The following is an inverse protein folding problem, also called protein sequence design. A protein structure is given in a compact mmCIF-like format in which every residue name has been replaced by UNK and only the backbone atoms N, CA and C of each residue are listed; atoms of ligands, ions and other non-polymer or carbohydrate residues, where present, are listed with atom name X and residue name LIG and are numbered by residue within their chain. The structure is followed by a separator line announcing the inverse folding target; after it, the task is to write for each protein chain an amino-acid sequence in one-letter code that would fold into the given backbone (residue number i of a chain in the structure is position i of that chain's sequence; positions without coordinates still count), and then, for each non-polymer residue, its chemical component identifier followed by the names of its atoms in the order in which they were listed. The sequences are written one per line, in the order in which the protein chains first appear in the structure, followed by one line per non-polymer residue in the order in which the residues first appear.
data_IF_166269391790
#
_entry.id   IF_166269391790
#
_cell.length_a   1.000
_cell.length_b   1.000
_cell.length_c   1.000
_cell.angle_alpha   90.00
_cell.angle_beta   90.00
_cell.angle_gamma   90.00
#
_symmetry.space_group_name_H-M   'P 1'
#
loop_
_entity.id
_entity.type
_entity.pdbx_description
1 polymer ?
#
# COMPACT_ATOMS: atom_id res chain seq x y z
N UNK A 1 16.67 27.30 -9.72
CA UNK A 1 14.96 26.77 -9.71
C UNK A 1 15.43 25.67 -11.30
N UNK A 2 14.22 24.67 -11.48
CA UNK A 2 14.28 23.70 -12.97
C UNK A 2 13.51 24.87 -13.84
N UNK A 3 14.07 24.52 -15.02
CA UNK A 3 13.92 25.09 -15.78
C UNK A 3 11.95 24.61 -16.36
N UNK A 4 11.03 25.35 -16.52
CA UNK A 4 9.84 24.35 -17.06
C UNK A 4 9.28 24.84 -17.99
N UNK A 5 8.54 23.88 -19.07
CA UNK A 5 7.62 24.83 -19.70
C UNK A 5 6.99 26.12 -19.25
N UNK A 6 6.65 27.15 -20.27
CA UNK A 6 6.05 27.95 -20.33
C UNK A 6 4.35 28.25 -20.54
N UNK A 7 3.66 28.14 -19.74
CA UNK A 7 2.09 27.86 -20.56
C UNK A 7 1.57 29.41 -20.50
N UNK A 8 1.55 29.71 -22.28
CA UNK A 8 1.11 31.02 -22.07
C UNK A 8 -0.90 31.23 -22.66
N UNK A 9 -1.49 31.45 -21.36
CA UNK A 9 -2.18 31.70 -21.56
C UNK A 9 -3.43 33.00 -22.44
N UNK A 10 -4.07 32.97 -23.68
CA UNK A 10 -4.70 33.82 -24.45
C UNK A 10 -5.80 33.98 -24.13
N UNK A 11 -6.65 33.48 -23.37
CA UNK A 11 -7.80 33.66 -22.72
C UNK A 11 -8.20 32.58 -21.80
N UNK A 12 -9.31 32.61 -21.21
CA UNK A 12 -9.56 32.04 -19.99
C UNK A 12 -11.50 31.79 -19.91
N UNK A 13 -12.39 30.94 -19.78
CA UNK A 13 -13.48 31.35 -20.22
C UNK A 13 -13.87 30.43 -18.54
N UNK A 14 -15.10 30.88 -18.20
CA UNK A 14 -15.46 30.47 -16.65
C UNK A 14 -16.72 30.71 -16.54
N UNK A 15 -17.72 29.93 -15.55
CA UNK A 15 -19.33 30.25 -15.98
C UNK A 15 -19.50 31.58 -14.31
N UNK A 16 -20.48 32.37 -14.45
CA UNK A 16 -20.82 33.13 -12.98
C UNK A 16 -20.69 32.44 -11.99
N UNK A 17 -19.94 32.98 -11.21
CA UNK A 17 -19.88 33.01 -9.67
C UNK A 17 -18.78 31.73 -9.55
N UNK A 18 -17.55 31.49 -10.48
CA UNK A 18 -16.42 30.57 -10.43
C UNK A 18 -15.82 30.04 -8.81
N UNK A 19 -15.79 28.86 -8.81
CA UNK A 19 -15.49 28.09 -7.31
C UNK A 19 -14.04 27.78 -7.99
N UNK A 20 -12.92 28.30 -7.53
CA UNK A 20 -11.27 27.71 -7.33
C UNK A 20 -11.47 26.41 -6.63
N UNK A 21 -11.17 25.56 -7.24
CA UNK A 21 -10.47 24.17 -6.90
C UNK A 21 -9.28 24.55 -6.75
N UNK A 22 -8.62 23.66 -5.50
CA UNK A 22 -7.05 23.42 -5.23
C UNK A 22 -6.96 22.19 -4.68
N UNK A 23 -5.53 21.74 -5.06
CA UNK A 23 -4.95 20.43 -4.07
C UNK A 23 -3.38 21.34 -3.35
N UNK A 24 -3.41 21.79 -2.49
CA UNK A 24 -1.62 22.00 -2.19
C UNK A 24 -1.34 20.90 -1.55
N UNK A 25 -0.10 21.11 -2.17
CA UNK A 25 0.91 19.73 -1.26
C UNK A 25 1.21 20.07 -0.17
N UNK A 26 0.81 19.05 0.83
CA UNK A 26 1.03 19.22 2.23
C UNK A 26 1.60 17.67 2.71
N UNK A 27 1.70 17.38 3.96
CA UNK A 27 2.17 16.21 4.28
C UNK A 27 0.71 15.46 4.75
N UNK A 28 1.35 13.80 3.93
CA UNK A 28 -0.04 13.45 3.59
C UNK A 28 -0.88 13.13 4.95
N UNK A 29 -2.23 12.68 5.39
CA UNK A 29 -2.90 12.61 4.09
C UNK A 29 -3.23 13.75 3.22
N UNK A 30 -3.22 13.95 2.09
CA UNK A 30 -4.22 15.32 1.31
C UNK A 30 -5.17 14.70 0.50
N UNK A 31 -5.88 15.38 -0.31
CA UNK A 31 -6.86 15.15 -1.81
C UNK A 31 -6.27 14.33 -2.68
N UNK A 32 -4.70 14.81 -3.10
CA UNK A 32 -4.43 13.95 -3.76
C UNK A 32 -3.67 12.72 -3.61
N UNK A 33 -3.46 12.44 -2.52
CA UNK A 33 -2.97 11.46 -1.70
C UNK A 33 -4.25 10.02 -1.76
N UNK A 34 -5.44 10.45 -1.49
CA UNK A 34 -6.51 10.10 -1.09
C UNK A 34 -7.24 9.11 -2.69
N UNK A 35 -7.14 10.14 -3.71
CA UNK A 35 -7.86 9.15 -5.38
C UNK A 35 -6.77 8.56 -5.83
N UNK A 36 -5.17 8.85 -5.89
CA UNK A 36 -4.27 7.97 -5.76
C UNK A 36 -4.36 6.78 -4.77
N UNK A 37 -4.77 6.83 -3.98
CA UNK A 37 -4.52 5.62 -2.90
C UNK A 37 -5.26 4.39 -3.64
N UNK A 38 -6.48 4.75 -4.27
CA UNK A 38 -7.36 3.66 -4.88
C UNK A 38 -6.79 3.83 -6.20
N UNK A 39 -6.33 4.46 -7.09
CA UNK A 39 -6.31 4.70 -8.69
C UNK A 39 -5.09 3.41 -8.49
N UNK A 40 -3.48 3.76 -7.72
CA UNK A 40 -2.60 2.94 -7.73
C UNK A 40 -2.93 1.30 -7.20
N UNK A 41 -3.60 1.35 -5.83
CA UNK A 41 -4.25 0.00 -5.47
C UNK A 41 -4.29 -1.00 -6.66
N UNK A 42 -5.63 -0.55 -7.32
CA UNK A 42 -6.15 -1.33 -8.60
C UNK A 42 -5.23 -1.69 -9.70
N UNK A 43 -4.48 -0.99 -9.88
CA UNK A 43 -3.25 -1.19 -11.30
C UNK A 43 -2.41 -1.57 -10.65
N UNK A 44 -1.63 -1.94 -9.30
CA UNK A 44 -1.00 -2.87 -8.77
C UNK A 44 -1.57 -4.30 -8.94
N UNK A 45 -2.70 -4.57 -7.97
CA UNK A 45 -3.47 -5.74 -8.48
C UNK A 45 -3.49 -6.57 -9.99
N UNK A 46 -3.87 -5.65 -10.66
CA UNK A 46 -4.20 -5.71 -11.91
C UNK A 46 -3.19 -6.03 -12.38
N UNK A 47 -1.61 -5.88 -12.68
CA UNK A 47 -0.14 -6.07 -12.47
C UNK A 47 -0.07 -7.86 -11.98
N UNK A 48 -0.36 -8.24 -10.41
CA UNK A 48 -0.10 -9.11 -10.36
C UNK A 48 -1.18 -10.24 -10.80
N UNK A 49 -2.06 -9.85 -10.85
CA UNK A 49 -3.08 -10.73 -11.60
C UNK A 49 -2.59 -11.35 -13.27
N UNK A 50 -2.09 -10.32 -13.33
CA UNK A 50 -1.33 -10.13 -14.92
C UNK A 50 0.12 -11.41 -15.10
N UNK A 51 0.75 -11.00 -14.03
CA UNK A 51 1.93 -11.53 -13.82
C UNK A 51 1.46 -13.11 -12.99
N UNK A 52 0.56 -13.63 -13.10
CA UNK A 52 0.06 -14.98 -12.54
C UNK A 52 -0.13 -15.23 -11.10
N UNK A 53 0.18 -14.33 -10.28
CA UNK A 53 0.01 -14.25 -8.67
C UNK A 53 -0.84 -14.89 -8.34
N UNK A 54 -1.85 -16.28 -8.40
CA UNK A 54 -3.29 -16.15 -7.97
C UNK A 54 -3.38 -15.49 -6.63
N UNK A 55 -5.24 -15.80 -6.26
CA UNK A 55 -5.76 -15.37 -5.02
C UNK A 55 -4.91 -13.85 -4.21
N UNK A 56 -4.55 -13.08 -5.17
CA UNK A 56 -4.54 -11.87 -4.32
C UNK A 56 -5.97 -11.59 -4.30
N UNK A 57 -6.22 -10.97 -2.77
CA UNK A 57 -7.77 -10.87 -1.79
C UNK A 57 -7.98 -9.35 -2.07
N UNK A 58 -6.66 -8.50 -1.79
CA UNK A 58 -6.68 -7.02 -1.52
C UNK A 58 -5.28 -6.87 -2.05
N UNK A 59 -5.48 -5.51 -2.27
CA UNK A 59 -3.89 -4.51 -2.79
C UNK A 59 -4.64 -3.19 -2.01
N UNK A 60 -3.84 -2.41 -1.29
CA UNK A 60 -3.67 -0.55 -0.90
C UNK A 60 -2.23 -0.33 -1.13
N UNK A 61 -2.35 0.89 -1.22
CA UNK A 61 -1.02 2.13 -1.52
C UNK A 61 -1.87 3.01 -0.56
N UNK A 62 -1.17 2.56 0.78
CA UNK A 62 -1.58 3.83 1.42
C UNK A 62 -1.55 4.95 1.38
N UNK A 63 -2.51 6.31 1.83
CA UNK A 63 -1.94 7.63 2.00
C UNK A 63 -0.78 8.44 2.81
N UNK A 64 -0.27 7.81 3.80
CA UNK A 64 0.83 7.72 4.70
C UNK A 64 2.18 7.45 4.07
N UNK A 65 2.02 6.00 2.74
CA UNK A 65 3.10 6.09 2.22
C UNK A 65 3.22 7.08 1.11
N UNK A 66 2.51 8.16 0.58
CA UNK A 66 2.16 8.91 -0.15
C UNK A 66 2.02 8.10 -1.90
N UNK A 67 0.79 7.26 -1.12
CA UNK A 67 0.70 5.86 -2.24
C UNK A 67 1.71 5.54 -2.98
N UNK A 68 3.04 5.47 -3.21
CA UNK A 68 3.93 5.39 -3.58
C UNK A 68 4.87 4.10 -2.63
N UNK A 69 5.47 4.77 -1.72
CA UNK A 69 6.44 4.17 -0.66
C UNK A 69 5.81 3.23 0.14
N UNK A 70 4.99 2.59 0.17
CA UNK A 70 4.62 1.86 0.56
C UNK A 70 3.26 1.03 -0.18
N UNK A 71 3.30 -0.37 0.00
CA UNK A 71 2.12 -1.08 -1.00
C UNK A 71 2.03 -2.55 -0.13
N UNK A 72 0.98 -2.10 0.21
CA UNK A 72 -0.04 -3.63 1.20
C UNK A 72 -0.62 -4.65 0.05
N UNK A 73 -0.13 -6.14 0.16
CA UNK A 73 -0.58 -7.11 -0.54
C UNK A 73 -1.50 -7.94 0.14
N UNK A 74 -2.68 -8.45 0.28
CA UNK A 74 -3.37 -9.43 0.96
C UNK A 74 -3.54 -10.46 0.23
N UNK A 75 -3.05 -11.69 0.02
CA UNK A 75 -3.62 -12.87 -0.32
C UNK A 75 -3.79 -13.78 0.42
N UNK A 76 -4.72 -14.79 -0.31
CA UNK A 76 -4.63 -16.19 0.24
C UNK A 76 -3.79 -16.86 -0.01
N UNK A 77 -2.74 -17.48 0.82
CA UNK A 77 -1.63 -18.55 0.84
C UNK A 77 -1.89 -20.03 0.04
N UNK A 78 -1.40 -20.42 -0.96
CA UNK A 78 -1.38 -21.28 -1.53
C UNK A 78 -0.62 -22.34 -1.85
N UNK A 79 0.81 -21.68 -1.73
CA UNK A 79 2.21 -22.53 -1.67
C UNK A 79 2.94 -22.21 -1.05
N UNK A 80 4.35 -22.71 -0.71
CA UNK A 80 5.23 -22.10 -0.01
C UNK A 80 5.69 -21.55 -1.42
N UNK A 81 6.43 -20.00 -0.75
CA UNK A 81 6.81 -18.98 -1.31
C UNK A 81 5.83 -18.02 -1.99
N UNK A 82 4.86 -18.63 -1.79
CA UNK A 82 3.34 -17.86 -2.49
C UNK A 82 3.31 -15.96 -2.27
N UNK A 83 3.82 -15.48 -0.52
CA UNK A 83 3.73 -14.41 0.02
C UNK A 83 5.39 -13.88 -0.57
N UNK A 84 6.11 -14.29 -0.77
CA UNK A 84 7.49 -13.82 -1.18
C UNK A 84 7.87 -13.51 -2.73
N UNK A 85 6.97 -14.29 -3.57
CA UNK A 85 6.34 -14.14 -4.87
C UNK A 85 5.65 -12.84 -5.28
N UNK A 86 4.54 -12.94 -4.21
CA UNK A 86 3.42 -11.57 -4.35
C UNK A 86 4.27 -10.49 -4.69
N UNK A 87 4.72 -10.24 -2.75
CA UNK A 87 5.58 -9.58 -2.52
C UNK A 87 6.80 -8.87 -3.87
N UNK A 88 7.87 -9.35 -4.32
CA UNK A 88 8.99 -9.28 -5.17
C UNK A 88 7.91 -8.83 -6.21
N UNK A 89 7.13 -9.22 -6.96
CA UNK A 89 6.11 -8.67 -7.99
C UNK A 89 5.92 -7.68 -8.06
N UNK A 90 5.03 -7.48 -6.76
CA UNK A 90 4.29 -6.18 -6.45
C UNK A 90 5.05 -5.04 -5.89
N UNK A 91 6.47 -5.22 -5.51
CA UNK A 91 7.71 -4.28 -5.32
C UNK A 91 7.85 -3.36 -6.64
N UNK A 92 8.38 -4.67 -7.83
CA UNK A 92 9.43 -4.68 -8.86
C UNK A 92 7.78 -4.30 -10.13
N UNK A 93 6.87 -4.22 -9.98
CA UNK A 93 5.47 -3.78 -11.43
C UNK A 93 6.05 -2.73 -11.68
N UNK A 94 5.50 -2.26 -12.64
CA UNK A 94 5.78 -0.95 -13.32
C UNK A 94 5.04 -0.30 -12.64
N UNK A 95 3.19 -0.37 -12.07
CA UNK A 95 2.44 0.69 -11.24
C UNK A 95 3.58 1.05 -9.90
N UNK A 96 4.12 -0.06 -8.97
CA UNK A 96 4.88 0.18 -7.69
C UNK A 96 6.25 0.92 -7.67
N UNK A 97 7.03 -0.20 -9.19
CA UNK A 97 8.29 0.29 -9.08
C UNK A 97 9.04 1.61 -9.11
N UNK A 98 8.42 2.51 -9.79
CA UNK A 98 8.93 3.64 -9.11
C UNK A 98 8.66 4.51 -7.96
N UNK A 99 9.74 4.45 -7.05
CA UNK A 99 10.15 5.47 -5.56
C UNK A 99 9.42 4.29 -4.48
N UNK A 100 8.66 3.08 -5.02
CA UNK A 100 8.31 2.14 -4.08
C UNK A 100 9.43 2.00 -2.85
N UNK A 101 8.84 1.65 -1.56
CA UNK A 101 10.25 1.05 -0.67
C UNK A 101 10.31 0.30 0.35
N UNK A 102 8.55 0.24 0.72
CA UNK A 102 8.03 -0.81 1.30
C UNK A 102 7.17 -1.69 0.57
N UNK A 103 6.90 -2.77 0.43
CA UNK A 103 5.85 -3.66 0.61
C UNK A 103 5.73 -4.89 1.34
N UNK A 104 4.48 -4.74 1.71
CA UNK A 104 4.22 -5.48 3.26
C UNK A 104 3.12 -6.88 2.47
N UNK A 105 3.26 -7.87 2.52
CA UNK A 105 2.16 -9.05 2.05
C UNK A 105 1.72 -9.72 3.48
N UNK A 106 0.42 -9.39 3.39
CA UNK A 106 -0.65 -10.17 4.79
C UNK A 106 -1.32 -11.11 4.25
N UNK A 107 -1.91 -12.06 5.32
CA UNK A 107 -2.62 -13.14 5.23
C UNK A 107 -4.06 -12.26 4.67
N UNK A 108 -5.04 -13.22 4.51
CA UNK A 108 -6.56 -12.61 3.65
C UNK A 108 -7.77 -12.74 5.05
N UNK A 109 -6.87 -12.91 6.20
CA UNK A 109 -7.96 -12.34 7.18
C UNK A 109 -7.27 -10.48 7.73
N UNK A 110 -6.57 -10.27 7.24
CA UNK A 110 -6.11 -8.94 7.40
C UNK A 110 -6.54 -7.90 6.29
N UNK A 111 -7.14 -7.01 6.95
CA UNK A 111 -7.61 -5.94 6.33
C UNK A 111 -6.20 -4.90 5.78
N UNK A 112 -5.81 -4.83 3.96
CA UNK A 112 -4.61 -4.26 4.07
C UNK A 112 -5.17 -2.69 4.01
N UNK A 113 -6.79 -1.97 4.67
CA UNK A 113 -6.87 -0.47 4.11
C UNK A 113 -6.85 -0.24 5.85
N UNK A 114 -6.81 -1.12 6.72
CA UNK A 114 -6.09 -1.15 7.96
C UNK A 114 -5.34 -1.18 8.35
N UNK A 115 -4.56 0.28 8.51
CA UNK A 115 -2.84 -0.27 8.80
C UNK A 115 -2.77 -0.47 10.44
N UNK A 116 -3.77 -0.28 10.65
CA UNK A 116 -3.42 -1.21 12.86
C UNK A 116 -3.20 -2.85 12.19
N UNK A 117 -4.41 -3.02 11.76
CA UNK A 117 -4.30 -4.82 11.23
C UNK A 117 -3.36 -4.95 10.74
N UNK A 118 -2.33 -4.18 9.89
CA UNK A 118 -1.28 -4.73 8.95
C UNK A 118 -0.08 -4.55 10.01
N UNK A 119 -0.11 -3.57 10.32
CA UNK A 119 1.12 -3.58 11.48
C UNK A 119 0.79 -4.97 12.85
N UNK A 120 -0.49 -5.23 13.09
CA UNK A 120 -0.57 -6.46 13.39
C UNK A 120 0.29 -7.42 13.17
N UNK A 121 -0.62 -7.75 11.95
CA UNK A 121 -0.32 -8.73 11.43
C UNK A 121 1.85 -8.51 10.88
N UNK A 122 2.45 -7.55 10.87
CA UNK A 122 3.65 -7.67 10.92
C UNK A 122 4.61 -7.40 12.19
N UNK A 123 4.11 -7.59 12.96
CA UNK A 123 4.53 -7.87 14.31
C UNK A 123 4.91 -8.77 14.81
N UNK A 124 3.29 -9.86 14.71
CA UNK A 124 3.40 -10.81 15.38
C UNK A 124 3.28 -12.10 13.88
N UNK A 125 3.61 -11.78 12.76
CA UNK A 125 3.96 -13.00 12.03
C UNK A 125 5.63 -12.67 11.22
N UNK A 126 6.00 -11.32 11.67
CA UNK A 126 7.51 -11.28 10.55
C UNK A 126 8.57 -11.83 11.46
N UNK A 127 9.69 -12.39 11.23
CA UNK A 127 11.04 -12.06 12.01
C UNK A 127 11.68 -11.81 10.60
N UNK A 128 12.17 -10.63 11.35
CA UNK A 128 12.90 -9.29 10.30
C UNK A 128 14.20 -10.19 9.80
N UNK A 129 14.56 -10.90 10.54
CA UNK A 129 15.97 -11.55 9.57
C UNK A 129 15.63 -12.61 8.69
N UNK A 130 14.45 -13.22 8.55
CA UNK A 130 14.36 -14.46 7.72
C UNK A 130 12.98 -14.22 6.69
N UNK A 131 11.93 -12.83 7.10
CA UNK A 131 10.59 -12.88 6.52
C UNK A 131 11.14 -11.48 5.77
N UNK A 132 12.32 -10.64 5.68
CA UNK A 132 12.64 -9.23 5.15
C UNK A 132 13.65 -9.35 4.34
N UNK A 133 12.97 -9.30 2.59
CA UNK A 133 13.95 -9.41 1.81
C UNK A 133 14.43 -7.83 1.33
N UNK A 134 15.94 -7.82 1.32
CA UNK A 134 16.56 -6.18 1.36
C UNK A 134 16.39 -6.40 -0.24
N UNK A 135 16.15 -5.81 -1.71
CA UNK A 135 15.95 -5.31 -2.52
C UNK A 135 17.07 -4.27 -2.56
N UNK A 136 18.21 -4.19 -3.49
CA UNK A 136 19.21 -2.91 -3.21
C UNK A 136 19.26 -2.27 -4.76
N UNK A 137 19.22 -1.25 -4.86
CA UNK A 137 19.86 -0.23 -6.35
C UNK A 137 18.62 -0.48 -7.05
N UNK A 138 17.65 -0.53 -6.56
CA UNK A 138 15.87 0.00 -7.45
C UNK A 138 15.65 1.35 -7.77
N UNK A 139 14.91 1.36 -8.61
CA UNK A 139 14.24 1.86 -9.42
C UNK A 139 14.22 3.48 -8.75
N UNK A 140 14.77 4.51 -8.77
CA UNK A 140 14.17 5.71 -8.47
C UNK A 140 14.28 7.02 -8.81
N UNK A 141 14.55 8.07 -8.05
CA UNK A 141 13.92 9.29 -8.65
C UNK A 141 14.46 10.70 -7.95
N UNK A 142 14.63 11.71 -8.19
CA UNK A 142 14.69 13.07 -7.79
C UNK A 142 13.81 13.54 -6.78
N UNK A 143 12.72 12.98 -6.87
CA UNK A 143 11.42 12.91 -5.97
C UNK A 143 11.56 11.91 -4.68
N UNK A 144 12.55 11.11 -4.74
CA UNK A 144 12.93 10.57 -3.35
C UNK A 144 13.23 11.32 -1.95
N UNK A 145 12.96 11.73 -1.45
CA UNK A 145 13.15 12.32 0.10
C UNK A 145 15.03 12.23 0.54
N UNK A 146 15.28 10.30 0.38
CA UNK A 146 16.33 10.44 0.66
C UNK A 146 17.92 10.12 -0.57
N UNK A 147 17.23 10.30 -1.89
CA UNK A 147 18.22 10.77 -2.45
C UNK A 147 18.98 12.03 -2.60
N UNK A 148 19.70 12.46 -2.64
CA UNK A 148 20.90 13.41 -2.77
C UNK A 148 19.92 14.66 -4.22
N UNK A 149 19.50 15.69 -3.69
CA UNK A 149 19.57 16.91 -4.79
C UNK A 149 20.60 16.71 -5.95
N UNK A 150 19.99 16.67 -7.04
CA UNK A 150 21.03 16.35 -7.70
C UNK A 150 21.25 15.14 -8.73
N UNK A 151 21.40 14.04 -7.34
CA UNK A 151 21.92 12.97 -7.99
C UNK A 151 20.63 12.01 -8.85
N UNK A 152 20.85 11.27 -9.76
CA UNK A 152 20.16 10.05 -10.08
C UNK A 152 20.58 9.03 -9.07
N UNK A 153 19.10 8.47 -8.51
CA UNK A 153 18.81 7.60 -7.52
C UNK A 153 18.86 6.50 -7.45
N UNK A 154 18.79 5.63 -7.07
CA UNK A 154 18.78 4.40 -6.83
C UNK A 154 18.19 4.21 -5.52
N UNK A 155 17.36 3.42 -5.04
CA UNK A 155 17.02 3.11 -3.10
C UNK A 155 17.17 1.50 -3.33
N UNK A 156 17.08 1.20 -1.48
CA UNK A 156 16.68 -0.29 -1.21
C UNK A 156 15.26 -0.02 -1.12
N UNK A 157 14.86 -1.26 -1.23
CA UNK A 157 13.75 -1.83 -1.11
C UNK A 157 13.46 -2.65 0.09
N UNK A 158 12.49 -3.22 0.99
CA UNK A 158 12.19 -4.08 1.93
C UNK A 158 10.62 -4.71 1.48
N UNK A 159 10.91 -6.05 0.79
CA UNK A 159 9.57 -7.00 0.66
C UNK A 159 9.61 -7.78 2.14
N UNK A 160 8.03 -7.67 2.82
CA UNK A 160 8.32 -7.57 4.04
C UNK A 160 6.89 -8.84 3.71
N UNK A 161 7.70 -10.27 4.25
CA UNK A 161 6.79 -11.25 4.43
C UNK A 161 5.56 -11.41 5.67
N UNK A 162 4.43 -11.04 5.58
CA UNK A 162 3.74 -10.49 7.68
C UNK A 162 2.75 -11.72 7.38
N UNK A 163 2.87 -12.93 6.73
CA UNK A 163 1.79 -14.12 6.22
C UNK A 163 2.32 -14.81 7.87
N UNK A 164 1.12 -15.99 7.83
CA UNK A 164 1.46 -17.32 8.63
C UNK A 164 2.20 -18.03 7.91
N UNK A 165 3.45 -18.84 8.76
CA UNK A 165 4.53 -19.34 8.08
C UNK A 165 3.68 -20.16 7.16
N UNK A 166 4.21 -20.57 5.85
CA UNK A 166 3.48 -22.06 5.22
C UNK A 166 3.46 -23.23 5.83
N UNK A 167 4.77 -23.25 5.79
CA UNK A 167 5.26 -25.00 6.63
C UNK A 167 3.93 -25.69 7.63
N UNK A 168 3.86 -24.92 8.74
CA UNK A 168 2.50 -25.20 9.71
C UNK A 168 1.77 -24.52 9.53
N UNK A 169 0.88 -23.47 8.68
CA UNK A 169 -0.24 -22.80 8.94
C UNK A 169 -1.13 -23.16 9.41
N UNK A 170 -1.08 -24.96 9.06
CA UNK A 170 -2.51 -25.24 9.89
C UNK A 170 -2.81 -25.24 11.50
N UNK A 171 -1.16 -25.34 11.49
CA UNK A 171 -1.11 -25.49 13.41
C UNK A 171 -0.75 -24.18 13.65
N UNK A 172 -0.57 -23.00 13.03
CA UNK A 172 -0.61 -21.47 13.27
C UNK A 172 -1.59 -21.50 14.38
N UNK A 173 -1.27 -20.36 15.49
CA UNK A 173 -2.72 -20.07 16.35
C UNK A 173 -3.53 -18.98 15.52
N UNK A 174 -4.32 -19.55 15.84
CA UNK A 174 -5.72 -18.96 15.18
C UNK A 174 -5.92 -17.29 16.02
N UNK A 175 -5.88 -16.13 14.82
CA UNK A 175 -6.43 -14.83 14.95
C UNK A 175 -7.74 -14.96 15.94
N UNK A 176 -7.40 -14.21 17.24
CA UNK A 176 -8.98 -14.10 17.99
C UNK A 176 -9.41 -12.83 17.20
N UNK A 177 -10.32 -12.96 16.44
CA UNK A 177 -10.86 -12.06 15.77
C UNK A 177 -12.99 -12.14 16.02
N UNK A 178 -13.39 -10.95 16.10
CA UNK A 178 -14.81 -10.70 16.99
C UNK A 178 -15.73 -10.99 14.91
N UNK A 179 -16.36 -12.10 15.08
CA UNK A 179 -16.91 -12.93 13.61
C UNK A 179 -17.78 -11.28 13.20
N UNK A 180 -17.80 -10.62 11.90
CA UNK A 180 -18.08 -9.32 11.64
C UNK A 180 -19.18 -9.22 12.12
N UNK A 181 -20.55 -10.30 12.27
CA UNK A 181 -22.07 -10.52 11.89
C UNK A 181 -22.18 -10.16 13.35
N UNK A 182 -21.19 -10.62 14.32
CA UNK A 182 -21.48 -10.37 15.82
C UNK A 182 -21.21 -9.05 16.16
N UNK A 183 -19.80 -8.69 15.64
CA UNK A 183 -19.27 -6.68 15.15
C UNK A 183 -20.75 -6.29 15.07
N UNK A 184 -21.33 -6.35 14.01
CA UNK A 184 -22.26 -5.30 13.63
C UNK A 184 -23.48 -5.72 14.52
N UNK A 185 -24.02 -6.31 15.15
CA UNK A 185 -24.98 -7.10 16.05
C UNK A 185 -24.36 -6.47 17.08
N UNK A 186 -23.62 -6.43 17.79
CA UNK A 186 -22.82 -5.47 19.34
C UNK A 186 -23.28 -4.19 18.33
N UNK A 187 -22.72 -3.40 17.62
CA UNK A 187 -22.95 -2.02 17.23
C UNK A 187 -23.80 -1.87 17.32
N UNK A 188 -25.29 -2.45 16.60
CA UNK A 188 -26.51 -2.17 16.31
C UNK A 188 -27.32 -1.96 17.77
N UNK A 189 -26.69 -3.05 18.67
CA UNK A 189 -27.46 -3.10 19.93
C UNK A 189 -27.21 -2.05 20.74
N UNK A 190 -25.56 -1.71 20.55
CA UNK A 190 -25.07 -0.71 21.88
C UNK A 190 -24.33 0.42 21.40
N UNK A 191 -24.61 0.57 19.53
CA UNK A 191 -23.43 1.70 19.53
C UNK A 191 -23.77 3.39 19.80
N UNK A 192 -24.82 3.24 20.20
CA UNK A 192 -25.64 4.71 20.72
C UNK A 192 -25.21 4.91 22.42
N UNK A 193 -24.57 3.70 23.12
CA UNK A 193 -24.26 3.61 24.44
C UNK A 193 -22.59 3.59 24.80
N UNK A 194 -21.54 3.20 23.67
CA UNK A 194 -21.03 3.13 23.31
C UNK A 194 -19.61 3.78 22.31
N UNK A 195 -20.19 4.35 21.66
CA UNK A 195 -19.67 5.21 20.39
C UNK A 195 -20.22 6.89 20.53
N UNK A 196 -21.08 7.10 21.94
CA UNK A 196 -20.72 8.55 21.71
C UNK A 196 -19.76 9.06 22.63
#
# INVERSE_FOLDING_TARGET
MREEPVIRIRRMYFRNDPIMAGAPPSRPPTEATFYKSFWRSAMVWEELERAGVPDVVGVYCPPEGNTRLLTVVAIRQRYPGHARQAGLIASQCHAAAYLGRFTVVVDDDIDPTDMKDVWWAMTTRCDPAEDIEILRRCWSGPLDPIVQRGKKGFNSRAVIDACRPFEWIKDFPASVIVPPDLAQQVRQKWGKQVLS
#
